data_IF_507222276546
#
_entry.id   IF_507222276546
#
_cell.length_a   1.000
_cell.length_b   1.000
_cell.length_c   1.000
_cell.angle_alpha   90.00
_cell.angle_beta   90.00
_cell.angle_gamma   90.00
#
_symmetry.space_group_name_H-M   'P 1'
#
loop_
_entity.id
_entity.type
_entity.pdbx_description
1 polymer ?
#
# COMPACT_ATOMS: atom_id res chain seq x y z
N UNK A 1 -2.42 9.98 1.37
CA UNK A 1 -1.32 8.81 1.75
C UNK A 1 -0.60 8.14 0.06
N UNK A 2 -1.62 7.55 -0.56
CA UNK A 2 -1.06 6.90 -1.99
C UNK A 2 -0.16 7.47 -2.63
N UNK A 3 -0.64 9.41 -2.80
CA UNK A 3 0.75 9.69 -3.78
C UNK A 3 2.11 10.15 -3.09
N UNK A 4 1.70 10.31 -1.57
CA UNK A 4 3.17 10.33 -1.11
C UNK A 4 3.94 9.24 -0.96
N UNK A 5 3.34 7.98 -0.54
CA UNK A 5 3.93 7.08 -1.11
C UNK A 5 4.62 6.71 -2.47
N UNK A 6 4.09 7.39 -3.42
CA UNK A 6 4.56 7.44 -4.48
C UNK A 6 5.85 8.47 -5.14
N UNK A 7 5.23 9.38 -4.01
CA UNK A 7 6.66 10.36 -4.15
C UNK A 7 7.82 10.29 -3.66
N UNK A 8 7.85 9.07 -2.89
CA UNK A 8 9.09 8.64 -1.89
C UNK A 8 9.52 7.73 -2.43
N UNK A 9 9.54 7.23 -3.82
CA UNK A 9 10.31 6.01 -4.25
C UNK A 9 11.85 6.88 -4.97
N UNK A 10 12.94 6.24 -4.52
CA UNK A 10 12.89 4.84 -3.68
C UNK A 10 12.75 4.98 -2.54
N UNK A 11 11.43 4.49 -1.65
CA UNK A 11 11.82 4.13 -0.26
C UNK A 11 12.89 3.97 0.94
N UNK A 12 13.39 4.78 1.70
CA UNK A 12 14.44 4.11 2.84
C UNK A 12 13.47 3.83 3.82
N UNK A 13 14.17 2.99 5.00
CA UNK A 13 13.11 2.78 6.37
C UNK A 13 13.01 4.11 6.68
N UNK A 14 14.09 5.15 7.34
CA UNK A 14 13.61 6.43 7.90
C UNK A 14 12.46 7.25 6.90
N UNK A 15 12.54 7.44 5.62
CA UNK A 15 11.39 7.93 4.83
C UNK A 15 9.97 7.16 5.06
N UNK A 16 10.10 5.90 5.32
CA UNK A 16 8.52 5.29 5.20
C UNK A 16 8.48 5.54 6.70
N UNK A 17 9.32 5.41 7.57
CA UNK A 17 9.00 5.07 9.23
C UNK A 17 8.57 7.03 9.16
N UNK A 18 9.11 7.92 8.61
CA UNK A 18 8.76 8.81 8.56
C UNK A 18 7.00 9.77 7.68
N UNK A 19 6.83 8.83 7.01
CA UNK A 19 5.19 8.87 6.15
C UNK A 19 4.12 8.21 7.38
N UNK A 20 4.81 7.30 7.53
CA UNK A 20 3.84 6.52 8.22
C UNK A 20 3.56 6.88 10.21
N UNK A 21 4.47 7.83 10.19
CA UNK A 21 4.31 8.34 11.53
C UNK A 21 4.57 7.42 12.78
N UNK A 22 4.87 6.27 12.38
CA UNK A 22 5.12 5.33 13.29
C UNK A 22 6.72 5.19 13.27
N UNK A 23 7.73 4.33 14.53
CA UNK A 23 8.76 3.61 14.32
C UNK A 23 8.63 2.16 13.90
N UNK A 24 9.69 1.92 13.12
CA UNK A 24 9.43 0.73 12.57
C UNK A 24 10.61 -0.23 13.58
N UNK A 25 9.74 -1.56 13.68
CA UNK A 25 10.36 -2.46 14.23
C UNK A 25 10.83 -3.59 13.05
N UNK A 26 12.46 -4.18 13.35
CA UNK A 26 12.62 -5.55 12.10
C UNK A 26 11.92 -6.45 12.36
N UNK A 27 11.21 -7.31 11.64
CA UNK A 27 10.43 -8.56 11.19
C UNK A 27 10.86 -9.39 9.97
N UNK A 28 11.59 -10.20 10.54
CA UNK A 28 12.27 -10.94 10.09
C UNK A 28 13.65 -10.23 8.62
N UNK A 29 14.37 -11.24 7.87
CA UNK A 29 15.12 -10.56 7.39
C UNK A 29 14.85 -9.62 6.24
N UNK A 30 15.27 -7.98 6.46
CA UNK A 30 15.13 -7.38 5.19
C UNK A 30 13.66 -6.65 5.45
N UNK A 31 13.03 -6.90 6.21
CA UNK A 31 11.52 -6.36 6.72
C UNK A 31 10.99 -5.63 8.06
N UNK A 32 10.77 -4.41 7.50
CA UNK A 32 10.49 -3.55 9.20
C UNK A 32 8.86 -3.39 8.74
N UNK A 33 8.72 -3.49 10.14
CA UNK A 33 6.96 -3.09 9.97
C UNK A 33 6.72 -1.85 11.22
N UNK A 34 5.76 -1.64 10.83
CA UNK A 34 4.87 -0.09 11.55
C UNK A 34 3.28 -0.76 12.33
N UNK A 35 3.40 -0.53 13.65
CA UNK A 35 1.75 -0.75 14.21
C UNK A 35 0.93 0.46 13.96
N UNK A 36 -0.24 0.16 14.54
CA UNK A 36 -1.36 1.04 14.11
C UNK A 36 -0.88 2.50 14.54
N UNK A 37 -1.28 4.17 13.63
CA UNK A 37 -1.22 4.80 14.00
C UNK A 37 -2.35 5.91 13.68
N UNK A 38 -2.95 6.60 14.17
CA UNK A 38 -3.82 8.24 13.40
C UNK A 38 -2.98 9.36 13.35
N UNK A 39 -2.51 9.61 11.62
CA UNK A 39 -2.29 10.43 11.21
C UNK A 39 -2.98 11.65 11.15
N UNK A 40 -4.70 11.40 11.30
CA UNK A 40 -5.48 12.45 11.39
C UNK A 40 -6.69 12.09 11.34
N UNK A 41 -8.00 12.83 11.98
CA UNK A 41 -9.21 12.21 12.63
C UNK A 41 -9.77 11.07 10.95
N UNK A 42 -9.46 11.64 10.10
CA UNK A 42 -9.74 10.93 8.48
C UNK A 42 -8.83 10.03 8.26
N UNK A 43 -7.80 9.58 8.94
CA UNK A 43 -6.73 8.55 8.53
C UNK A 43 -5.99 7.88 9.27
N UNK A 44 -6.29 6.63 9.46
CA UNK A 44 -5.99 6.02 10.16
C UNK A 44 -5.09 4.83 9.61
N UNK A 45 -3.62 4.48 10.00
CA UNK A 45 -3.26 3.09 9.42
C UNK A 45 -3.34 2.10 10.31
N UNK A 46 -3.24 1.21 9.56
CA UNK A 46 -3.58 0.17 10.88
C UNK A 46 -2.27 -0.81 11.49
N UNK A 47 -0.69 -0.64 10.72
CA UNK A 47 -0.33 -1.47 9.64
C UNK A 47 0.64 -1.06 8.53
N UNK A 48 1.35 -1.11 8.66
CA UNK A 48 2.71 -0.61 7.67
C UNK A 48 4.12 -1.61 7.86
N UNK A 49 4.27 -1.83 6.42
CA UNK A 49 5.67 -2.80 5.87
C UNK A 49 6.35 -2.09 4.98
N UNK A 50 7.55 -2.27 5.19
CA UNK A 50 8.73 -2.02 3.87
C UNK A 50 9.28 -3.19 4.00
N UNK A 51 9.97 -3.59 2.75
CA UNK A 51 11.07 -4.46 2.55
C UNK A 51 12.17 -4.27 1.96
N UNK A 52 13.31 -4.21 2.35
CA UNK A 52 14.49 -3.45 2.09
C UNK A 52 15.69 -5.03 2.05
N UNK A 53 16.05 -5.46 0.79
CA UNK A 53 17.12 -6.29 0.55
C UNK A 53 18.02 -5.47 -0.15
N UNK A 54 19.33 -5.43 1.02
CA UNK A 54 20.82 -4.71 0.83
C UNK A 54 20.91 -3.24 0.09
N UNK A 55 19.66 -2.72 1.36
CA UNK A 55 19.47 -1.34 1.04
C UNK A 55 18.51 -1.09 0.07
N UNK A 56 18.13 -2.23 -1.21
CA UNK A 56 17.52 -1.85 -2.37
C UNK A 56 15.50 -2.10 -2.11
N UNK A 57 14.77 -1.64 -2.26
CA UNK A 57 13.75 -1.70 -1.76
C UNK A 57 12.89 -2.69 -2.69
N UNK A 58 11.94 -3.30 -2.06
CA UNK A 58 11.61 -4.44 -3.04
C UNK A 58 9.60 -4.31 -3.25
N UNK A 59 9.06 -3.59 -1.80
CA UNK A 59 7.72 -2.94 -1.87
C UNK A 59 8.14 -2.52 -0.49
N UNK A 60 6.73 -1.73 -0.24
CA UNK A 60 6.34 -1.04 0.67
C UNK A 60 4.88 -1.08 0.59
N UNK A 61 4.05 -1.10 2.00
CA UNK A 61 2.49 -1.23 2.14
C UNK A 61 2.00 -0.38 3.02
N UNK A 62 1.26 0.01 3.28
CA UNK A 62 -0.10 0.54 4.29
C UNK A 62 -1.29 0.61 4.15
N UNK A 63 -1.32 -0.35 5.64
CA UNK A 63 -2.38 -0.57 5.75
C UNK A 63 -3.78 0.45 6.44
N UNK A 64 -4.83 0.75 6.12
CA UNK A 64 -5.73 2.19 6.18
C UNK A 64 -7.11 1.77 6.58
N UNK A 65 -7.47 2.12 8.28
CA UNK A 65 -8.92 2.05 7.92
C UNK A 65 -9.57 2.69 6.87
N UNK A 66 -11.00 2.09 6.48
CA UNK A 66 -12.17 2.50 5.69
C UNK A 66 -12.76 3.72 5.61
N UNK A 67 -12.03 4.88 6.93
CA UNK A 67 -13.18 6.34 6.88
C UNK A 67 -12.27 7.02 6.96
N UNK A 68 -12.95 8.07 6.01
CA UNK A 68 -13.93 7.67 4.96
C UNK A 68 -13.52 6.72 4.04
N UNK A 69 -14.35 5.94 3.55
CA UNK A 69 -14.95 5.15 2.52
C UNK A 69 -14.00 5.49 1.18
N UNK A 70 -13.01 5.25 0.30
CA UNK A 70 -12.94 5.67 -1.24
C UNK A 70 -13.20 3.88 -1.90
N UNK A 71 -13.98 4.32 -2.73
CA UNK A 71 -14.34 3.25 -3.62
C UNK A 71 -13.61 2.86 -4.61
N UNK A 72 -13.99 1.85 -5.36
CA UNK A 72 -13.25 1.58 -6.99
C UNK A 72 -13.46 2.70 -7.85
N UNK A 73 -14.40 3.73 -7.71
CA UNK A 73 -14.48 4.40 -8.72
C UNK A 73 -14.08 5.90 -8.24
N UNK A 74 -13.79 5.80 -6.89
CA UNK A 74 -13.08 6.95 -6.84
C UNK A 74 -11.55 6.61 -7.03
N UNK A 75 -10.97 5.28 -6.67
CA UNK A 75 -9.70 4.99 -7.19
C UNK A 75 -9.55 5.35 -8.80
N UNK A 76 -10.45 4.85 -9.59
CA UNK A 76 -10.71 5.23 -10.90
C UNK A 76 -10.28 6.60 -11.62
N UNK A 77 -10.96 7.40 -10.75
CA UNK A 77 -11.06 8.63 -10.94
C UNK A 77 -9.80 9.73 -11.05
N UNK A 78 -9.27 8.92 -9.66
CA UNK A 78 -8.75 9.55 -9.33
C UNK A 78 -6.94 9.17 -9.95
N UNK A 79 -6.69 7.99 -10.13
CA UNK A 79 -6.04 7.07 -10.72
C UNK A 79 -6.29 6.41 -12.41
N UNK A 80 -6.85 7.28 -13.44
CA UNK A 80 -7.41 6.84 -14.61
C UNK A 80 -5.95 5.63 -15.45
N UNK A 81 -5.25 5.52 -14.98
CA UNK A 81 -4.94 4.20 -15.65
C UNK A 81 -4.77 3.38 -15.12
N UNK A 82 -5.42 3.35 -13.53
CA UNK A 82 -5.11 1.84 -12.84
C UNK A 82 -6.23 0.99 -13.53
N UNK A 83 -5.67 -0.18 -13.61
CA UNK A 83 -6.16 -1.51 -14.00
C UNK A 83 -6.18 -2.71 -12.95
N UNK A 84 -7.37 -3.43 -12.81
CA UNK A 84 -7.42 -4.58 -11.82
C UNK A 84 -6.76 -5.70 -12.17
N UNK A 85 -5.88 -6.11 -11.38
CA UNK A 85 -4.73 -6.33 -11.50
C UNK A 85 -4.89 -7.87 -10.69
N UNK A 86 -6.34 -8.05 -10.00
CA UNK A 86 -5.97 -9.02 -9.23
C UNK A 86 -7.95 -8.55 -8.35
N UNK A 87 -8.51 -9.90 -8.85
CA UNK A 87 -10.00 -10.36 -8.48
C UNK A 87 -9.86 -11.25 -7.26
N UNK A 88 -10.88 -10.70 -6.11
CA UNK A 88 -10.94 -12.19 -5.70
C UNK A 88 -11.61 -13.16 -5.65
N UNK A 89 -11.96 -14.35 -5.48
CA UNK A 89 -12.22 -15.79 -5.68
C UNK A 89 -13.86 -15.89 -4.78
N UNK A 90 -13.78 -15.21 -4.08
CA UNK A 90 -14.99 -15.36 -3.50
C UNK A 90 -15.11 -16.06 -2.04
N UNK A 91 -13.31 -16.93 -1.35
CA UNK A 91 -13.48 -17.92 -0.71
C UNK A 91 -13.50 -16.88 0.99
N UNK A 92 -13.41 -15.52 0.91
CA UNK A 92 -13.33 -15.02 2.20
C UNK A 92 -13.56 -13.74 2.30
N UNK A 93 -14.69 -13.05 2.81
CA UNK A 93 -15.25 -11.59 2.72
C UNK A 93 -13.96 -10.77 2.73
N UNK A 94 -12.98 -11.14 3.50
CA UNK A 94 -11.48 -10.11 3.62
C UNK A 94 -11.24 -10.48 1.83
N UNK A 95 -11.25 -10.83 1.43
CA UNK A 95 -10.73 -10.96 -0.16
C UNK A 95 -10.74 -9.71 -0.68
N UNK A 96 -9.44 -9.09 -1.21
CA UNK A 96 -9.66 -8.07 -1.98
C UNK A 96 -9.26 -7.88 -3.47
N UNK A 97 -10.22 -6.81 -4.18
CA UNK A 97 -9.74 -6.39 -5.50
C UNK A 97 -8.40 -5.67 -5.64
N UNK A 98 -7.50 -5.88 -6.35
CA UNK A 98 -5.74 -5.01 -6.26
C UNK A 98 -6.40 -4.31 -7.70
N UNK A 99 -6.25 -2.97 -7.70
CA UNK A 99 -6.01 -1.97 -8.82
C UNK A 99 -4.48 -1.75 -8.52
N UNK A 100 -3.76 -1.69 -9.66
CA UNK A 100 -3.00 -1.30 -10.15
C UNK A 100 -2.49 -0.39 -11.61
N UNK A 101 -1.49 0.63 -11.04
CA UNK A 101 -1.07 1.76 -11.98
C UNK A 101 0.32 1.68 -11.62
N UNK A 102 0.81 1.48 -13.28
CA UNK A 102 2.28 1.26 -13.45
C UNK A 102 3.40 2.85 -13.75
N UNK A 103 4.51 2.73 -13.34
CA UNK A 103 5.11 3.83 -13.68
C UNK A 103 6.97 3.01 -14.19
N UNK A 104 7.85 4.20 -14.53
CA UNK A 104 9.10 3.58 -14.95
C UNK A 104 9.76 3.32 -13.88
N UNK A 105 9.17 3.03 -12.18
CA UNK A 105 9.96 2.42 -11.14
C UNK A 105 9.17 1.40 -10.57
N UNK A 106 8.39 0.90 -11.24
CA UNK A 106 6.98 -0.55 -10.80
C UNK A 106 5.95 0.40 -10.71
N UNK A 107 4.96 -0.35 -9.63
CA UNK A 107 3.53 -0.46 -9.80
C UNK A 107 3.54 0.10 -8.35
N UNK A 108 2.38 1.13 -8.20
CA UNK A 108 1.48 1.03 -7.16
C UNK A 108 -0.35 0.44 -7.43
N UNK A 109 -0.32 0.00 -6.28
CA UNK A 109 -1.36 -0.73 -5.70
C UNK A 109 -2.08 -0.82 -4.33
N UNK A 110 -3.58 -0.80 -5.29
CA UNK A 110 -4.71 -0.30 -4.47
C UNK A 110 -5.49 -1.36 -3.89
N UNK A 111 -5.43 -1.75 -2.71
CA UNK A 111 -6.47 -2.40 -2.00
C UNK A 111 -7.90 -2.44 -1.98
N UNK A 112 -8.88 -2.60 -2.55
CA UNK A 112 -10.07 -2.32 -2.14
C UNK A 112 -10.59 -4.10 -1.57
N UNK A 113 -11.67 -4.00 -0.36
CA UNK A 113 -11.98 -5.16 0.21
C UNK A 113 -13.46 -4.92 -0.24
N UNK A 114 -13.83 -6.96 -0.36
CA UNK A 114 -14.38 -7.13 -1.09
C UNK A 114 -15.75 -6.60 -0.55
N UNK A 115 -16.24 -7.01 0.95
CA UNK A 115 -17.27 -7.30 1.37
C UNK A 115 -17.87 -5.67 1.35
N UNK A 116 -17.30 -4.33 1.48
CA UNK A 116 -17.77 -3.16 1.96
C UNK A 116 -17.28 -2.18 0.49
N UNK A 117 -16.64 -2.71 -0.51
CA UNK A 117 -15.85 -2.13 -1.26
C UNK A 117 -14.65 -0.38 -1.20
N UNK A 118 -14.57 -0.62 -0.30
CA UNK A 118 -13.21 0.14 0.62
C UNK A 118 -12.23 0.28 0.59
N UNK A 119 -11.67 0.79 -0.24
CA UNK A 119 -10.11 1.16 0.08
C UNK A 119 -9.38 0.68 1.69
N UNK A 120 -8.55 -0.42 1.49
CA UNK A 120 -8.09 -1.09 3.03
C UNK A 120 -6.46 -1.14 3.09
N UNK A 121 -5.67 -0.10 1.50
CA UNK A 121 -4.70 -0.50 1.69
C UNK A 121 -3.93 -0.34 0.61
N UNK A 122 -2.23 0.52 0.89
CA UNK A 122 -1.93 1.17 -0.81
C UNK A 122 -0.23 0.30 -0.73
N UNK A 123 0.03 0.05 -2.14
CA UNK A 123 1.40 -0.61 -1.75
C UNK A 123 2.49 -0.08 -2.46
N UNK A 124 3.18 0.17 -3.07
CA UNK A 124 4.55 0.40 -4.15
C UNK A 124 5.09 -0.67 -4.12
N UNK A 125 5.53 -1.90 -5.26
CA UNK A 125 6.43 -2.52 -5.65
C UNK A 125 7.63 -1.87 -6.97
N UNK A 126 8.77 -2.62 -6.82
CA UNK A 126 9.22 -1.85 -7.97
C UNK A 126 9.12 -3.19 -8.72
N UNK A 127 9.67 -2.96 -10.02
CA UNK A 127 9.62 -3.81 -11.23
C UNK A 127 10.89 -4.81 -11.03
N UNK A 128 11.47 -4.96 -10.01
CA UNK A 128 12.75 -6.46 -9.91
C UNK A 128 11.45 -7.17 -9.30
N UNK A 129 10.54 -6.67 -8.03
CA UNK A 129 9.86 -7.82 -7.49
C UNK A 129 8.47 -7.86 -8.10
N UNK A 130 8.44 -7.20 -9.25
CA UNK A 130 6.82 -7.76 -9.93
C UNK A 130 7.45 -8.80 -10.57
N UNK A 131 8.57 -8.32 -11.29
CA UNK A 131 9.59 -9.89 -12.44
C UNK A 131 9.85 -10.99 -11.72
N UNK A 132 9.21 -11.29 -10.19
CA UNK A 132 9.62 -12.93 -9.94
C UNK A 132 7.86 -13.59 -9.47
#
# INVERSE_FOLDING_TARGET
MADALVALVPPSEQSFARLVGAPLTENGPYRMEGGPVELSPSLKITDSVIALHRDQWSFATVGVEPEPCHTADDVKAHYPTAVVKYTPHGHSPEESFIWSTTYDWGELWLAIREKDRCLIGVSIRSSAEISR
#
